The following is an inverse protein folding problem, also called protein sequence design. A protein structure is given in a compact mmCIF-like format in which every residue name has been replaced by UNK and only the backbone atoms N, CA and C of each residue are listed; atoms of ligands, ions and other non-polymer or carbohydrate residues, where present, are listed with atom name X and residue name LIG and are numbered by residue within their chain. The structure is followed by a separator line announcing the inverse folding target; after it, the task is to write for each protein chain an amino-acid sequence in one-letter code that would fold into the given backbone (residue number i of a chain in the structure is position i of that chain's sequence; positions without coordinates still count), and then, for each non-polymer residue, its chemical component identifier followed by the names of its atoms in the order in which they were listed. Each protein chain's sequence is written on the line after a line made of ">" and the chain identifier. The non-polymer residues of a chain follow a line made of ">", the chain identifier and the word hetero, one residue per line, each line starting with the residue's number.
data_IF_688367248675
#
_entry.id   IF_688367248675
#
_cell.length_a   1.000
_cell.length_b   1.000
_cell.length_c   1.000
_cell.angle_alpha   90.00
_cell.angle_beta   90.00
_cell.angle_gamma   90.00
#
_symmetry.space_group_name_H-M   'P 1'
#
loop_
_entity.id
_entity.type
_entity.pdbx_description
1 polymer ?
#
# COMPACT_ATOMS: atom_id res chain seq x y z
N UNK A 1 -21.53 22.36 14.08
CA UNK A 1 -22.09 21.15 14.84
C UNK A 1 -20.58 20.84 15.54
N UNK A 2 -20.78 20.54 16.23
CA UNK A 2 -19.52 20.18 17.33
C UNK A 2 -17.78 19.73 16.98
N UNK A 3 -16.68 20.19 17.00
CA UNK A 3 -15.82 19.70 16.65
C UNK A 3 -15.42 18.62 17.75
N UNK A 4 -15.57 17.27 17.29
CA UNK A 4 -14.33 16.43 18.14
C UNK A 4 -13.02 16.54 17.90
N UNK A 5 -12.21 16.92 19.58
CA UNK A 5 -10.60 16.76 19.41
C UNK A 5 -10.00 15.77 18.68
N UNK A 6 -9.06 16.12 18.06
CA UNK A 6 -8.07 15.05 17.66
C UNK A 6 -7.51 14.74 18.17
N UNK A 7 -7.38 13.62 18.72
CA UNK A 7 -6.58 13.28 19.91
C UNK A 7 -5.29 12.86 20.10
N UNK A 8 -5.07 13.82 21.08
CA UNK A 8 -3.48 14.21 20.86
C UNK A 8 -2.88 13.33 21.82
N UNK A 9 -2.44 11.76 21.16
CA UNK A 9 -0.96 10.63 21.43
C UNK A 9 -0.35 10.70 20.13
N UNK A 10 1.20 11.30 20.00
CA UNK A 10 2.23 10.93 19.54
C UNK A 10 2.46 10.25 18.32
N UNK A 11 1.18 9.95 17.63
CA UNK A 11 1.70 8.66 16.38
C UNK A 11 1.62 9.39 14.67
N UNK A 12 1.99 9.35 13.93
CA UNK A 12 2.35 10.10 12.57
C UNK A 12 1.91 9.74 11.42
N UNK A 13 0.64 9.10 11.54
CA UNK A 13 -0.27 8.31 10.78
C UNK A 13 -1.51 8.74 10.72
N UNK A 14 -1.52 8.55 9.02
CA UNK A 14 -3.09 9.21 8.31
C UNK A 14 -3.54 8.35 8.80
N UNK A 15 -3.98 7.47 8.78
CA UNK A 15 -5.08 6.20 8.73
C UNK A 15 -5.07 4.90 9.13
N UNK A 16 -4.24 4.29 9.17
CA UNK A 16 -3.56 2.93 9.91
C UNK A 16 -2.47 3.06 10.00
N UNK A 17 -1.71 2.08 11.28
CA UNK A 17 -0.80 1.75 11.65
C UNK A 17 0.05 0.95 10.56
N UNK A 18 -0.19 -0.02 9.87
CA UNK A 18 0.45 -0.32 8.56
C UNK A 18 -0.33 0.20 6.96
N UNK A 19 0.67 0.30 6.34
CA UNK A 19 0.04 0.56 4.81
C UNK A 19 1.62 -0.61 3.97
N UNK A 20 0.91 -1.14 3.12
CA UNK A 20 1.48 -2.80 2.55
C UNK A 20 1.05 -2.28 0.90
N UNK A 21 1.98 -2.77 -0.09
CA UNK A 21 2.00 -2.53 -1.65
C UNK A 21 2.80 -3.57 -2.23
N UNK A 22 2.28 -4.10 -2.83
CA UNK A 22 2.85 -5.32 -4.06
C UNK A 22 3.42 -4.69 -5.41
N UNK A 23 4.51 -5.41 -5.76
CA UNK A 23 5.49 -4.74 -6.63
C UNK A 23 4.56 -5.26 -7.83
N UNK A 24 3.39 -6.17 -7.88
CA UNK A 24 2.59 -6.40 -9.03
C UNK A 24 1.98 -5.76 -9.50
N UNK A 25 1.25 -5.07 -8.37
CA UNK A 25 -0.09 -3.87 -8.79
C UNK A 25 0.80 -2.66 -8.98
N UNK A 26 2.16 -2.16 -8.55
CA UNK A 26 2.94 -1.01 -9.41
C UNK A 26 3.25 -1.20 -10.52
N UNK A 27 3.82 -2.45 -11.08
CA UNK A 27 3.50 -2.67 -12.67
C UNK A 27 3.03 -3.15 -13.51
N UNK A 28 1.70 -3.38 -12.86
CA UNK A 28 0.57 -3.38 -13.20
C UNK A 28 0.15 -2.06 -13.85
N UNK A 29 0.19 -0.54 -12.81
CA UNK A 29 -0.43 0.30 -12.65
C UNK A 29 1.04 1.11 -14.00
N UNK A 30 2.20 0.38 -13.78
CA UNK A 30 3.07 0.98 -15.13
C UNK A 30 2.42 0.81 -16.72
N UNK A 31 2.28 -0.54 -16.36
CA UNK A 31 1.33 -1.02 -17.84
C UNK A 31 0.73 -0.35 -18.64
N UNK A 32 0.06 0.07 -17.61
CA UNK A 32 -1.98 0.95 -17.76
C UNK A 32 -1.71 2.39 -18.15
N UNK A 33 -0.51 3.37 -17.61
CA UNK A 33 0.43 4.19 -18.24
C UNK A 33 1.63 4.45 -18.05
N UNK A 34 2.42 3.91 -19.25
CA UNK A 34 3.59 3.85 -19.51
C UNK A 34 4.46 5.60 -19.79
N UNK A 35 5.43 6.06 -19.25
CA UNK A 35 5.97 6.70 -19.33
C UNK A 35 5.53 7.56 -17.49
N UNK A 36 4.10 7.37 -16.84
CA UNK A 36 4.60 7.59 -15.25
C UNK A 36 5.13 6.95 -14.85
N UNK A 37 5.63 7.56 -13.53
CA UNK A 37 6.76 6.60 -12.53
C UNK A 37 5.95 6.28 -11.01
N UNK A 38 5.79 5.22 -11.07
CA UNK A 38 5.00 4.48 -10.52
C UNK A 38 5.79 4.36 -9.19
N UNK A 39 6.72 4.85 -8.55
CA UNK A 39 8.06 4.26 -7.71
C UNK A 39 7.49 3.92 -6.32
N UNK A 40 7.51 2.98 -5.86
CA UNK A 40 6.97 3.00 -4.47
C UNK A 40 7.01 3.85 -3.27
N UNK A 41 7.94 4.92 -3.46
CA UNK A 41 8.04 5.90 -2.83
C UNK A 41 7.23 6.72 -2.40
N UNK A 42 5.91 7.13 -3.58
CA UNK A 42 5.01 7.68 -3.75
C UNK A 42 3.65 7.15 -3.02
N UNK A 43 4.11 6.21 -2.55
CA UNK A 43 2.98 5.50 -1.86
C UNK A 43 3.11 5.25 -0.32
N UNK A 44 3.98 5.74 0.08
CA UNK A 44 4.44 5.68 1.51
C UNK A 44 4.34 4.43 2.33
N UNK A 45 4.50 3.31 1.74
CA UNK A 45 3.90 2.29 2.45
C UNK A 45 4.92 1.63 3.68
N UNK A 46 4.90 0.83 4.68
CA UNK A 46 5.39 0.57 5.52
C UNK A 46 6.25 -0.82 4.75
N UNK A 47 5.39 -1.48 3.84
CA UNK A 47 6.08 -2.77 3.51
C UNK A 47 5.99 -3.04 2.22
N UNK A 48 7.09 -3.40 1.19
CA UNK A 48 6.64 -3.04 -0.26
C UNK A 48 7.16 -4.92 -0.24
N UNK A 49 5.75 -5.45 -1.06
CA UNK A 49 5.53 -6.67 -0.86
C UNK A 49 6.17 -7.65 -2.07
N UNK A 50 6.57 -8.68 -2.73
CA UNK A 50 7.35 -8.38 -3.66
C UNK A 50 6.48 -10.26 -4.18
N UNK A 51 5.85 -9.66 -5.21
CA UNK A 51 4.78 -10.41 -5.67
C UNK A 51 5.26 -11.07 -6.73
N UNK A 52 6.24 -10.59 -7.60
CA UNK A 52 6.64 -10.76 -9.07
C UNK A 52 6.11 -9.59 -9.62
N UNK A 53 6.65 -9.01 -11.31
CA UNK A 53 6.13 -7.93 -12.10
C UNK A 53 5.29 -7.95 -12.70
N UNK A 54 4.74 -9.62 -13.06
CA UNK A 54 3.49 -10.04 -13.98
C UNK A 54 2.73 -10.23 -13.38
N UNK A 55 1.80 -8.79 -13.26
CA UNK A 55 0.50 -9.04 -12.67
C UNK A 55 -0.82 -8.42 -13.67
N UNK A 56 -2.09 -9.16 -14.16
CA UNK A 56 -3.17 -8.39 -14.79
C UNK A 56 -4.15 -7.86 -13.84
N UNK A 57 -3.96 -7.17 -12.50
CA UNK A 57 -4.39 -6.78 -11.62
C UNK A 57 -4.59 -6.08 -10.46
N UNK A 58 -4.68 -5.43 -9.65
CA UNK A 58 -4.27 -4.60 -8.29
C UNK A 58 -4.22 -6.10 -7.23
N UNK A 59 -3.08 -6.55 -6.93
CA UNK A 59 -2.72 -7.51 -6.31
C UNK A 59 -3.52 -8.10 -4.98
N UNK A 60 -3.41 -7.05 -4.25
CA UNK A 60 -3.54 -6.46 -2.46
C UNK A 60 -4.97 -7.05 -2.47
N UNK A 61 -6.27 -7.03 -3.34
CA UNK A 61 -7.16 -7.49 -3.34
C UNK A 61 -7.71 -8.91 -3.06
N UNK A 62 -6.42 -9.91 -3.50
CA UNK A 62 -6.49 -11.20 -2.94
C UNK A 62 -6.05 -10.99 -1.71
N UNK A 63 -5.98 -10.39 -0.65
CA UNK A 63 -5.78 -10.25 0.54
C UNK A 63 -6.62 -9.69 1.50
N UNK A 64 -7.50 -9.28 1.10
CA UNK A 64 -8.78 -8.61 1.95
C UNK A 64 -9.20 -9.44 3.23
N UNK A 65 -9.84 -10.30 3.04
CA UNK A 65 -10.02 -11.13 3.57
C UNK A 65 -9.29 -12.55 4.25
N UNK A 66 -8.05 -12.54 3.98
CA UNK A 66 -6.48 -13.54 4.52
C UNK A 66 -6.01 -12.71 5.72
N UNK A 67 -4.99 -13.39 5.89
CA UNK A 67 -4.25 -13.26 7.12
C UNK A 67 -2.69 -13.54 6.09
N UNK A 68 -1.54 -12.19 6.33
CA UNK A 68 -0.46 -12.05 5.29
C UNK A 68 0.45 -13.12 6.61
N UNK A 69 0.89 -13.92 6.51
CA UNK A 69 2.20 -14.31 7.58
C UNK A 69 3.54 -14.16 7.00
N UNK A 70 4.30 -13.37 7.55
CA UNK A 70 5.75 -12.46 7.36
C UNK A 70 6.42 -13.65 8.23
N UNK A 71 7.25 -14.28 7.62
CA UNK A 71 8.20 -15.26 8.38
C UNK A 71 7.47 -16.38 9.23
N UNK A 72 8.29 -16.31 10.81
CA UNK A 72 7.66 -17.50 11.38
C UNK A 72 6.47 -16.82 12.07
N UNK A 73 6.47 -15.56 13.20
CA UNK A 73 5.84 -15.43 13.86
C UNK A 73 5.35 -13.90 13.88
N UNK A 74 5.23 -13.57 12.93
CA UNK A 74 4.67 -12.02 12.40
C UNK A 74 2.89 -12.41 11.70
N UNK A 75 1.87 -11.63 11.91
CA UNK A 75 0.95 -12.10 10.94
C UNK A 75 0.12 -10.53 10.68
N UNK A 76 -0.48 -10.24 9.88
CA UNK A 76 -0.75 -8.81 9.45
C UNK A 76 -2.33 -9.28 9.24
N UNK A 77 -3.45 -8.68 9.69
CA UNK A 77 -4.75 -9.26 9.67
C UNK A 77 -5.51 -7.80 9.38
N UNK A 78 -6.74 -7.73 9.12
CA UNK A 78 -7.94 -7.01 9.26
C UNK A 78 -7.72 -6.05 7.75
N UNK A 79 -7.49 -6.59 6.65
CA UNK A 79 -6.88 -5.57 5.34
C UNK A 79 -7.90 -5.29 5.34
N UNK A 80 -8.11 -3.77 4.61
CA UNK A 80 -8.76 -2.84 3.75
C UNK A 80 -8.08 -2.38 2.58
N UNK A 81 -8.66 -2.18 1.68
CA UNK A 81 -8.23 -1.11 0.34
C UNK A 81 -7.88 0.39 0.96
N UNK A 82 -6.61 0.77 0.37
CA UNK A 82 -5.75 1.89 1.02
C UNK A 82 -6.10 2.73 0.05
N UNK A 83 -6.99 3.73 0.42
CA UNK A 83 -7.36 4.95 -0.40
C UNK A 83 -6.50 6.16 -0.80
N UNK A 84 -6.33 6.58 -2.05
CA UNK A 84 -4.75 7.17 -2.39
C UNK A 84 -5.78 8.70 -2.76
N UNK A 85 -4.74 9.96 -1.90
CA UNK A 85 -4.93 10.88 -2.04
C UNK A 85 -3.89 11.70 -3.26
N UNK A 86 -3.95 13.00 -3.56
CA UNK A 86 -3.23 13.41 -4.18
C UNK A 86 -1.63 13.75 -3.26
N UNK A 87 -1.54 13.26 -2.59
CA UNK A 87 -0.20 13.09 -1.85
C UNK A 87 1.00 12.75 -2.67
N UNK A 88 0.21 11.59 -3.28
CA UNK A 88 1.15 10.72 -4.63
C UNK A 88 1.46 11.12 -5.56
N UNK A 89 1.31 12.31 -5.87
CA UNK A 89 1.29 13.07 -7.20
C UNK A 89 2.27 13.86 -6.81
N UNK A 90 2.59 14.77 -5.71
CA UNK A 90 3.48 15.62 -5.28
C UNK A 90 5.19 14.82 -5.64
N UNK A 91 5.86 16.18 -5.73
CA UNK A 91 7.04 15.97 -5.81
C UNK A 91 7.82 15.58 -5.03
N UNK A 92 9.37 14.61 -4.72
CA UNK A 92 10.16 14.30 -4.30
C UNK A 92 11.64 14.35 -4.99
N UNK A 93 12.56 14.55 -4.17
CA UNK A 93 13.57 14.95 -4.28
C UNK A 93 14.30 13.99 -6.18
N UNK A 94 13.97 12.85 -6.49
CA UNK A 94 13.78 12.89 -7.62
C UNK A 94 12.55 12.24 -8.73
N UNK A 95 11.28 12.31 -7.96
CA UNK A 95 10.43 12.02 -8.63
C UNK A 95 9.63 13.44 -8.61
N UNK A 96 9.81 13.49 -10.10
CA UNK A 96 8.89 14.76 -10.47
C UNK A 96 7.49 14.85 -9.82
N UNK A 97 6.48 16.21 -9.68
CA UNK A 97 5.37 16.38 -9.62
C UNK A 97 4.62 15.44 -10.97
N UNK A 98 3.39 14.08 -10.36
CA UNK A 98 3.07 13.63 -11.60
C UNK A 98 1.77 13.31 -11.17
N UNK A 99 0.63 13.78 -11.70
CA UNK A 99 -0.89 13.56 -12.01
C UNK A 99 -1.39 12.60 -12.33
N UNK A 100 -0.97 11.73 -12.92
CA UNK A 100 -0.94 10.61 -13.85
C UNK A 100 -0.75 9.39 -12.75
N UNK A 101 -0.39 9.63 -11.29
CA UNK A 101 -0.03 8.28 -10.72
C UNK A 101 -2.07 8.52 -9.98
N UNK A 102 -2.14 9.06 -9.73
CA UNK A 102 -3.71 8.96 -9.01
C UNK A 102 -4.75 9.04 -9.90
N UNK A 103 -4.79 9.79 -11.04
CA UNK A 103 -5.66 9.48 -12.07
C UNK A 103 -5.45 7.86 -12.50
N UNK A 104 -4.11 7.07 -12.45
CA UNK A 104 -4.28 6.08 -13.29
C UNK A 104 -4.77 4.95 -11.88
N UNK A 105 -4.68 5.22 -10.95
CA UNK A 105 -5.57 4.64 -9.66
C UNK A 105 -7.42 4.42 -9.62
N UNK A 106 -7.36 6.56 -9.93
CA UNK A 106 -8.97 6.27 -9.84
C UNK A 106 -9.69 5.63 -10.93
N UNK A 107 -9.22 5.79 -12.44
CA UNK A 107 -10.00 5.13 -13.80
C UNK A 107 -9.95 3.45 -13.33
N UNK A 108 -9.12 3.16 -13.12
CA UNK A 108 -9.15 1.57 -12.85
C UNK A 108 -8.94 1.18 -11.71
N UNK A 109 -8.83 1.59 -10.65
CA UNK A 109 -9.69 1.09 -9.10
C UNK A 109 -9.83 2.24 -7.92
N UNK A 110 -10.44 2.86 -8.37
CA UNK A 110 -11.42 4.00 -7.75
C UNK A 110 -10.59 4.36 -6.37
N UNK A 111 -8.71 5.14 -7.24
CA UNK A 111 -7.94 5.09 -5.98
C UNK A 111 -7.46 4.58 -5.13
N UNK A 112 -7.83 3.08 -5.29
CA UNK A 112 -7.56 2.09 -4.52
C UNK A 112 -6.12 1.70 -4.80
N UNK A 113 -5.05 1.65 -4.22
CA UNK A 113 -3.51 1.23 -4.25
C UNK A 113 -2.59 0.73 -3.02
N UNK A 114 -2.61 -0.62 -2.62
CA UNK A 114 -2.24 -1.15 -1.41
C UNK A 114 -3.27 -1.51 -0.43
N UNK A 115 -2.98 -2.24 0.50
CA UNK A 115 -3.97 -2.33 1.94
C UNK A 115 -3.50 -1.59 2.66
N UNK A 116 -4.38 -1.19 3.75
CA UNK A 116 -3.74 -0.44 5.10
C UNK A 116 -4.09 -2.34 6.28
N UNK A 117 -3.95 -2.14 7.11
CA UNK A 117 -3.88 -3.84 8.02
C UNK A 117 -3.60 -2.99 9.34
N UNK A 118 -3.67 -4.24 10.25
CA UNK A 118 -3.30 -4.12 11.79
C UNK A 118 -2.27 -5.15 11.99
N UNK A 119 -1.56 -5.59 13.14
CA UNK A 119 -0.67 -6.39 13.33
C UNK A 119 -1.48 -7.33 14.29
N UNK A 120 -1.91 -8.67 13.74
CA UNK A 120 -2.33 -9.59 14.72
C UNK A 120 -1.40 -10.28 15.40
N UNK A 121 -0.18 -10.79 15.07
CA UNK A 121 0.75 -11.16 15.65
C UNK A 121 2.18 -10.45 15.24
N UNK A 122 2.76 -9.63 16.45
CA UNK A 122 4.28 -8.77 16.10
C UNK A 122 5.31 -10.04 16.85
N UNK A 123 6.40 -9.24 16.10
CA UNK A 123 7.52 -10.04 16.02
C UNK A 123 8.62 -9.19 15.09
N UNK A 124 9.48 -9.80 14.34
CA UNK A 124 10.50 -8.90 13.96
C UNK A 124 10.64 -9.68 12.50
N UNK A 125 10.74 -8.78 11.65
CA UNK A 125 10.64 -8.72 10.13
C UNK A 125 11.77 -8.27 9.63
N UNK A 126 12.70 -8.81 8.36
CA UNK A 126 13.57 -8.26 7.57
C UNK A 126 13.54 -8.47 6.57
N UNK A 127 14.14 -8.05 5.70
CA UNK A 127 14.32 -7.78 4.22
C UNK A 127 14.42 -9.32 3.67
N UNK A 128 13.24 -9.57 2.85
CA UNK A 128 13.22 -10.79 2.13
C UNK A 128 12.73 -12.04 3.09
N UNK A 129 12.22 -11.69 3.90
CA UNK A 129 11.14 -12.33 4.82
C UNK A 129 10.22 -13.21 3.56
N UNK A 130 9.77 -14.72 3.36
CA UNK A 130 8.88 -15.24 3.15
C UNK A 130 7.47 -14.37 3.29
N UNK A 131 6.40 -13.87 2.73
CA UNK A 131 4.96 -13.77 2.52
C UNK A 131 4.46 -14.94 1.94
N UNK A 132 3.03 -15.00 2.94
CA UNK A 132 2.41 -15.94 2.49
C UNK A 132 1.06 -15.61 3.01
N UNK A 133 -0.02 -15.47 1.93
CA UNK A 133 -1.10 -15.34 2.11
C UNK A 133 -1.84 -16.89 3.07
N UNK A 134 -2.51 -16.50 4.42
CA UNK A 134 -2.68 -17.83 4.92
C UNK A 134 -4.23 -17.47 5.21
N UNK A 135 -4.93 -18.15 4.38
CA UNK A 135 -6.58 -17.96 5.11
C UNK A 135 -7.05 -19.21 6.14
#
# INVERSE_FOLDING_TARGET
>A
MRGEAYPPHRDFFDEEVLHLVATGTLAFMRNLRPGSDFDPRRFRANFYIDTGDEADGFVEDRWLEGVLAIGQQVRIVGMRPAIRCAMTTHPQPELPHDVNILRTAWQYHEAYVGVFAAVGAPGRVRLNDPVILVS
#
